data_IF_131023690284
#
_entry.id   IF_131023690284
#
_cell.length_a   1.000
_cell.length_b   1.000
_cell.length_c   1.000
_cell.angle_alpha   90.00
_cell.angle_beta   90.00
_cell.angle_gamma   90.00
#
_symmetry.space_group_name_H-M   'P 1'
#
loop_
_entity.id
_entity.type
_entity.pdbx_description
1 polymer ?
#
# COMPACT_ATOMS: atom_id res chain seq x y z
N UNK A 1 11.29 -2.42 -13.14
CA UNK A 1 11.53 -2.21 -11.91
C UNK A 1 10.62 -3.31 -10.99
N UNK A 2 11.35 -3.54 -9.96
CA UNK A 2 10.74 -4.90 -8.61
C UNK A 2 9.77 -4.57 -8.35
N UNK A 3 9.42 -2.89 -7.84
CA UNK A 3 8.66 -3.12 -7.49
C UNK A 3 7.62 -3.27 -7.83
N UNK A 4 7.22 -3.70 -9.21
CA UNK A 4 6.19 -3.60 -10.35
C UNK A 4 5.84 -4.95 -10.11
N UNK A 5 7.08 -5.78 -9.71
CA UNK A 5 6.60 -7.00 -9.39
C UNK A 5 5.68 -7.92 -7.88
N UNK A 6 6.29 -6.62 -7.28
CA UNK A 6 5.68 -6.70 -5.80
C UNK A 6 4.31 -6.44 -5.44
N UNK A 7 3.96 -6.09 -6.36
CA UNK A 7 2.58 -5.75 -6.36
C UNK A 7 2.03 -6.57 -7.01
N UNK A 8 0.37 -6.58 -6.82
CA UNK A 8 -0.72 -7.20 -7.32
C UNK A 8 -0.89 -6.48 -8.86
N UNK A 9 -1.78 -6.59 -10.17
CA UNK A 9 -2.12 -5.77 -11.08
C UNK A 9 -2.75 -4.74 -10.74
N UNK A 10 -4.00 -5.06 -9.65
CA UNK A 10 -4.85 -4.27 -9.17
C UNK A 10 -4.12 -3.18 -7.94
N UNK A 11 -3.30 -3.63 -7.59
CA UNK A 11 -2.52 -2.85 -6.20
C UNK A 11 -2.09 -1.80 -7.40
N UNK A 12 -0.93 -2.22 -8.07
CA UNK A 12 -0.45 -1.70 -8.81
C UNK A 12 -0.98 -0.35 -9.84
N UNK A 13 -2.14 -0.69 -10.23
CA UNK A 13 -3.21 0.05 -11.27
C UNK A 13 -3.34 1.41 -10.47
N UNK A 14 -3.77 0.98 -8.87
CA UNK A 14 -3.67 1.99 -8.70
C UNK A 14 -3.38 3.01 -8.36
N UNK A 15 -2.37 2.55 -7.89
CA UNK A 15 -1.05 3.90 -7.73
C UNK A 15 -0.30 4.76 -8.90
N UNK A 16 -1.05 4.06 -10.20
CA UNK A 16 -0.38 4.18 -11.49
C UNK A 16 -1.74 5.27 -11.95
N UNK A 17 -2.68 5.02 -11.17
CA UNK A 17 -3.84 6.13 -11.61
C UNK A 17 -3.94 6.88 -10.80
N UNK A 18 -3.32 6.84 -9.20
CA UNK A 18 -3.79 7.57 -8.28
C UNK A 18 -2.10 8.82 -8.47
N UNK A 19 -1.15 8.23 -8.89
CA UNK A 19 -0.09 9.02 -9.89
C UNK A 19 -0.44 10.40 -10.91
N UNK A 20 -1.72 10.04 -11.83
CA UNK A 20 -2.01 10.86 -12.69
C UNK A 20 -3.02 11.69 -12.36
N UNK A 21 -3.74 12.17 -11.61
CA UNK A 21 -3.88 12.79 -11.02
C UNK A 21 -3.76 14.36 -10.23
N UNK A 22 -4.78 14.97 -10.49
CA UNK A 22 -4.06 16.35 -9.88
C UNK A 22 -4.22 16.31 -8.81
N UNK A 23 -4.10 17.77 -7.96
CA UNK A 23 -3.88 17.50 -6.24
C UNK A 23 -5.03 17.23 -5.54
N UNK A 24 -6.06 18.55 -6.30
CA UNK A 24 -7.62 18.51 -5.35
C UNK A 24 -8.74 17.57 -6.29
N UNK A 25 -8.13 16.19 -6.89
CA UNK A 25 -8.79 15.13 -7.19
C UNK A 25 -7.72 14.23 -7.12
N UNK A 26 -6.96 14.04 -6.49
CA UNK A 26 -5.86 12.68 -5.70
C UNK A 26 -6.64 11.83 -4.94
N UNK A 27 -6.46 10.60 -5.50
CA UNK A 27 -7.28 9.35 -4.42
C UNK A 27 -6.87 8.59 -4.64
N UNK A 28 -6.22 7.74 -3.48
CA UNK A 28 -6.07 6.33 -3.03
C UNK A 28 -6.77 5.36 -2.80
N UNK A 29 -7.85 4.62 -2.95
CA UNK A 29 -9.32 3.91 -2.09
C UNK A 29 -8.38 3.35 -1.54
N UNK A 30 -9.00 3.36 -0.03
CA UNK A 30 -8.92 2.09 1.38
C UNK A 30 -8.88 0.90 0.61
N UNK A 31 -9.35 0.36 0.39
CA UNK A 31 -9.21 -0.63 -0.07
C UNK A 31 -8.10 -1.47 -1.01
N UNK A 32 -7.59 -0.54 -1.91
CA UNK A 32 -6.40 -0.90 -2.70
C UNK A 32 -5.22 -0.54 -1.89
N UNK A 33 -4.86 0.64 -1.08
CA UNK A 33 -4.14 0.76 -0.12
C UNK A 33 -3.69 -0.49 1.24
N UNK A 34 -5.02 -0.54 1.27
CA UNK A 34 -4.77 -2.31 2.06
C UNK A 34 -4.07 -3.48 1.59
N UNK A 35 -4.66 -3.43 -0.01
CA UNK A 35 -4.21 -4.26 -0.31
C UNK A 35 -2.25 -4.11 -0.02
N UNK A 36 -2.30 -2.56 -0.76
CA UNK A 36 -0.67 -2.46 -1.21
C UNK A 36 -0.05 -2.55 0.12
N UNK A 37 -0.40 -1.94 1.17
CA UNK A 37 0.19 -2.42 2.80
C UNK A 37 0.32 -3.82 3.14
N UNK A 38 -0.58 -4.54 2.61
CA UNK A 38 -0.33 -6.03 3.34
C UNK A 38 1.27 -6.98 2.46
N UNK A 39 0.34 -6.70 0.65
CA UNK A 39 1.72 -6.89 0.12
C UNK A 39 3.20 -6.43 0.55
N UNK A 40 3.47 -4.96 0.53
CA UNK A 40 4.87 -4.80 1.80
C UNK A 40 4.94 -5.03 2.67
N UNK A 41 4.13 -5.55 3.73
CA UNK A 41 4.56 -6.50 4.91
C UNK A 41 4.67 -7.29 4.75
N UNK A 42 4.42 -8.48 3.79
CA UNK A 42 4.12 -10.14 3.77
C UNK A 42 5.52 -10.21 2.99
N UNK A 43 5.88 -9.17 2.45
CA UNK A 43 7.45 -8.78 1.51
C UNK A 43 8.54 -8.21 2.21
N UNK A 44 8.35 -7.48 3.25
CA UNK A 44 9.05 -7.31 4.38
C UNK A 44 9.27 -8.04 5.33
N UNK A 45 8.72 -8.99 5.69
CA UNK A 45 8.58 -10.11 6.51
C UNK A 45 9.35 -11.18 5.95
N UNK A 46 9.40 -11.60 4.61
CA UNK A 46 9.88 -12.67 3.64
C UNK A 46 11.19 -12.16 2.98
N UNK A 47 11.87 -10.96 3.32
CA UNK A 47 13.03 -10.42 2.92
C UNK A 47 14.11 -9.93 4.17
N UNK A 48 14.81 -10.84 4.41
CA UNK A 48 15.74 -10.84 5.74
C UNK A 48 16.88 -9.52 4.87
N UNK A 49 16.96 -9.32 4.13
CA UNK A 49 17.60 -7.92 3.40
C UNK A 49 17.25 -7.09 2.67
N UNK A 50 17.53 -5.38 2.61
CA UNK A 50 16.68 -4.73 1.63
C UNK A 50 15.62 -4.45 2.14
N UNK A 51 15.06 -4.65 3.27
CA UNK A 51 14.21 -4.08 4.39
C UNK A 51 13.93 -2.53 4.17
N UNK A 52 14.95 -1.95 4.37
CA UNK A 52 15.00 -0.65 3.94
C UNK A 52 14.09 -0.10 2.47
N UNK A 53 14.72 -0.67 1.81
CA UNK A 53 14.02 -0.04 0.35
C UNK A 53 12.62 -0.43 0.10
N UNK A 54 12.29 -1.11 1.64
CA UNK A 54 10.23 -1.27 1.20
C UNK A 54 9.83 -0.27 2.45
N UNK A 55 10.73 0.36 2.96
CA UNK A 55 10.94 1.30 3.92
C UNK A 55 10.80 2.71 3.19
N UNK A 56 11.44 2.77 2.50
CA UNK A 56 11.40 4.03 1.18
C UNK A 56 10.36 3.90 0.08
N UNK A 57 9.51 2.70 -0.37
CA UNK A 57 8.54 2.51 -0.93
C UNK A 57 7.46 2.85 -0.58
N UNK A 58 7.05 2.53 0.89
CA UNK A 58 5.88 2.32 1.34
C UNK A 58 5.74 4.27 2.00
N UNK A 59 6.71 4.68 2.21
CA UNK A 59 7.18 6.38 2.71
C UNK A 59 5.78 7.12 1.65
N UNK A 60 6.53 7.52 0.50
CA UNK A 60 5.67 8.26 -0.38
C UNK A 60 3.74 7.47 -0.42
N UNK A 61 3.69 6.18 -0.59
CA UNK A 61 2.08 5.26 -0.79
C UNK A 61 1.39 6.05 0.46
N UNK A 62 2.20 5.92 1.43
CA UNK A 62 1.34 6.13 3.15
C UNK A 62 1.00 7.78 3.07
N UNK A 63 1.88 8.56 2.56
CA UNK A 63 1.75 9.88 1.70
C UNK A 63 0.30 10.07 1.13
N UNK A 64 -0.01 9.63 0.09
CA UNK A 64 -1.03 9.41 -1.18
C UNK A 64 -2.02 9.12 0.18
N UNK A 65 -1.82 7.69 0.93
CA UNK A 65 -3.31 7.13 1.56
C UNK A 65 -3.24 8.94 2.76
N UNK A 66 -2.80 9.21 3.43
CA UNK A 66 -2.69 10.72 3.85
C UNK A 66 -3.55 11.85 3.14
N UNK A 67 -2.95 11.81 2.11
CA UNK A 67 -3.84 13.02 1.05
C UNK A 67 -5.32 12.52 0.46
N UNK A 68 -5.59 11.39 0.40
CA UNK A 68 -7.01 10.55 0.22
C UNK A 68 -7.80 10.67 1.61
N UNK A 69 -7.06 10.67 2.30
CA UNK A 69 -7.86 10.74 3.98
C UNK A 69 -8.66 12.64 4.25
N UNK A 70 -7.33 13.18 4.01
CA UNK A 70 -7.57 14.77 4.61
C UNK A 70 -8.71 15.23 3.60
N UNK A 71 -8.55 14.71 2.39
CA UNK A 71 -9.50 15.22 1.17
C UNK A 71 -10.94 14.45 1.55
N UNK A 72 -10.96 13.18 2.00
CA UNK A 72 -12.43 12.31 2.05
C UNK A 72 -12.75 13.38 3.58
N UNK A 73 -12.38 13.87 4.27
CA UNK A 73 -12.42 14.11 5.77
C UNK A 73 -12.58 15.71 5.89
N UNK A 74 -12.36 16.28 4.95
CA UNK A 74 -11.99 17.93 4.79
C UNK A 74 -13.26 19.12 5.59
N UNK A 75 -14.38 18.59 5.47
CA UNK A 75 -15.83 18.96 6.00
C UNK A 75 -16.32 18.34 6.55
N UNK A 76 -15.81 17.43 7.57
CA UNK A 76 -15.75 16.60 8.75
C UNK A 76 -15.30 16.98 9.67
N UNK A 77 -16.86 16.81 10.92
CA UNK A 77 -15.77 16.74 12.05
C UNK A 77 -15.83 15.97 12.32
N UNK A 78 -14.44 16.10 13.68
CA UNK A 78 -13.97 14.96 14.43
C UNK A 78 -14.58 13.37 14.83
N UNK A 79 -15.75 14.04 14.95
CA UNK A 79 -16.59 12.58 15.20
C UNK A 79 -17.22 11.71 13.32
N UNK A 80 -17.40 12.62 13.40
CA UNK A 80 -17.69 11.84 11.72
C UNK A 80 -16.23 11.30 10.74
N UNK A 81 -15.02 12.01 11.19
CA UNK A 81 -13.55 11.36 10.59
C UNK A 81 -13.07 10.06 11.24
N UNK A 82 -13.73 10.33 12.62
CA UNK A 82 -13.28 8.56 13.25
C UNK A 82 -14.37 7.85 13.24
N UNK A 83 -15.52 8.05 12.45
CA UNK A 83 -15.79 6.85 11.71
C UNK A 83 -15.65 6.69 10.30
N UNK A 84 -14.76 7.49 9.99
CA UNK A 84 -13.71 7.04 8.26
C UNK A 84 -13.14 6.29 8.69
N UNK A 85 -12.48 6.05 9.87
CA UNK A 85 -11.20 5.01 10.53
C UNK A 85 -11.87 4.18 10.76
N UNK A 86 -13.05 4.10 11.34
CA UNK A 86 -13.61 2.86 12.09
C UNK A 86 -14.14 1.99 10.67
N UNK A 87 -14.39 2.79 9.42
CA UNK A 87 -15.18 2.21 8.47
C UNK A 87 -13.56 1.75 7.87
N UNK A 88 -12.31 2.12 7.68
CA UNK A 88 -11.41 1.75 6.80
C UNK A 88 -10.48 0.38 7.52
N UNK A 89 -10.86 0.48 9.31
CA UNK A 89 -10.22 -0.71 10.56
C UNK A 89 -11.51 -2.16 9.54
N UNK A 90 -12.57 -1.70 9.56
CA UNK A 90 -13.34 -3.13 8.83
C UNK A 90 -12.74 -3.64 7.89
N UNK A 91 -12.32 -2.51 7.09
CA UNK A 91 -12.09 -3.39 5.24
C UNK A 91 -10.66 -4.12 5.54
N UNK A 92 -9.83 -3.70 6.64
CA UNK A 92 -8.88 -4.43 6.94
C UNK A 92 -8.79 -5.74 7.29
N UNK A 93 -9.64 -5.81 8.36
CA UNK A 93 -10.51 -6.80 9.19
C UNK A 93 -11.19 -7.97 8.10
N UNK A 94 -12.02 -7.16 7.36
CA UNK A 94 -12.62 -8.24 6.08
C UNK A 94 -11.42 -8.38 5.18
N UNK A 95 -10.39 -8.05 4.85
CA UNK A 95 -9.45 -8.22 3.81
C UNK A 95 -8.37 -8.94 4.23
N UNK A 96 -8.65 -9.77 5.67
CA UNK A 96 -7.36 -10.53 6.39
C UNK A 96 -7.19 -11.88 5.62
N UNK A 97 -7.67 -12.51 4.71
CA UNK A 97 -7.85 -13.88 4.02
C UNK A 97 -6.40 -13.40 3.20
N UNK A 98 -6.56 -12.12 2.16
CA UNK A 98 -5.75 -11.70 1.41
C UNK A 98 -4.56 -11.34 2.02
N UNK A 99 -4.28 -10.67 3.26
CA UNK A 99 -2.94 -10.79 3.82
C UNK A 99 -2.32 -12.39 4.25
N UNK A 100 -3.27 -13.05 4.48
CA UNK A 100 -2.98 -14.83 4.55
C UNK A 100 -2.20 -14.71 3.58
N UNK A 101 -3.00 -14.76 2.50
CA UNK A 101 -2.73 -15.32 1.58
C UNK A 101 -1.06 -15.04 0.73
N UNK A 102 -1.04 -13.93 0.63
CA UNK A 102 -0.22 -12.81 0.17
C UNK A 102 1.24 -13.36 1.23
N UNK A 103 1.14 -13.48 2.81
CA UNK A 103 1.99 -13.75 3.52
C UNK A 103 2.72 -15.25 3.42
N UNK A 104 2.42 -15.90 2.93
CA UNK A 104 2.41 -17.38 2.66
C UNK A 104 3.14 -17.50 1.13
N UNK A 105 2.57 -17.12 0.30
CA UNK A 105 3.22 -16.90 -1.11
C UNK A 105 4.16 -16.20 -0.96
N UNK A 106 4.80 -14.60 -0.44
CA UNK A 106 5.95 -14.07 -0.13
C UNK A 106 6.87 -14.88 0.65
N UNK A 107 7.03 -15.61 1.63
CA UNK A 107 7.36 -16.61 2.53
C UNK A 107 8.10 -17.10 2.24
N UNK A 108 7.49 -17.84 0.96
CA UNK A 108 8.03 -19.37 -0.37
C UNK A 108 8.81 -18.80 -1.18
N UNK A 109 9.02 -17.39 -1.37
CA UNK A 109 9.85 -16.72 -2.46
C UNK A 109 10.88 -16.22 -1.71
N UNK A 110 12.31 -16.40 -1.53
CA UNK A 110 13.61 -15.84 -0.93
C UNK A 110 13.86 -14.87 -1.83
N UNK A 111 14.43 -14.02 -1.24
CA UNK A 111 14.87 -12.63 -1.59
C UNK A 111 15.78 -12.97 -3.15
N UNK A 112 16.48 -13.99 -3.47
CA UNK A 112 17.44 -14.30 -4.27
C UNK A 112 16.91 -13.80 -6.04
N UNK A 113 16.03 -13.63 -6.17
CA UNK A 113 15.65 -13.08 -7.47
C UNK A 113 15.74 -11.82 -7.73
N UNK A 114 15.70 -10.79 -6.99
CA UNK A 114 16.01 -9.24 -7.32
C UNK A 114 17.59 -8.83 -7.16
N UNK A 115 18.41 -9.09 -8.56
CA UNK A 115 18.91 -7.95 -8.74
C UNK A 115 18.87 -6.34 -8.18
N UNK A 116 20.53 -6.04 -8.14
CA UNK A 116 20.64 -4.37 -7.57
C UNK A 116 19.28 -3.93 -7.65
N UNK A 117 18.58 -3.38 -6.59
CA UNK A 117 17.45 -2.29 -7.22
C UNK A 117 17.45 -0.90 -6.93
N UNK A 118 17.83 -1.09 -8.22
CA UNK A 118 17.80 0.66 -8.42
C UNK A 118 16.21 0.77 -8.41
N UNK A 119 15.92 1.96 -7.02
CA UNK A 119 15.16 2.73 -7.00
C UNK A 119 15.34 4.08 -7.65
N UNK A 120 16.11 4.51 -7.76
CA UNK A 120 16.58 5.68 -8.65
C UNK A 120 17.05 4.92 -9.95
N UNK A 121 16.70 5.98 -10.87
CA UNK A 121 17.43 5.86 -12.26
C UNK A 121 18.28 7.36 -12.06
#
# INVERSE_FOLDING_TARGET
PLWKEMFSEEAYAAVEAASRLAVQEFRLPVEAWVKILYELAATFHAWPRNRFKIIELVTPLYYARIADFVHSTWDLSSEEAEQVVEQQAQIFEDTKDYLLKVWEEKSKLPENHSGEWQLYD
#
